data_IF_237775295671
#
_entry.id   IF_237775295671
#
_cell.length_a   1.000
_cell.length_b   1.000
_cell.length_c   1.000
_cell.angle_alpha   90.00
_cell.angle_beta   90.00
_cell.angle_gamma   90.00
#
_symmetry.space_group_name_H-M   'P 1'
#
loop_
_entity.id
_entity.type
_entity.pdbx_description
1 polymer ?
#
# COMPACT_ATOMS: atom_id res chain seq x y z
N UNK A 1 4.45 -3.19 24.13
CA UNK A 1 4.44 -2.60 25.48
C UNK A 1 5.81 -2.07 26.25
N UNK A 2 6.80 -2.68 26.05
CA UNK A 2 8.51 -2.15 26.15
C UNK A 2 8.75 -0.90 25.93
N UNK A 3 8.45 -0.15 25.05
CA UNK A 3 8.61 0.90 24.62
C UNK A 3 7.90 1.75 25.41
N UNK A 4 6.70 1.80 25.45
CA UNK A 4 5.73 2.38 25.67
C UNK A 4 5.78 2.56 27.25
N UNK A 5 6.15 1.46 28.05
CA UNK A 5 6.30 1.53 29.67
C UNK A 5 7.94 2.25 29.95
N UNK A 6 8.94 2.15 29.29
CA UNK A 6 9.89 3.11 29.29
C UNK A 6 9.77 4.44 29.46
N UNK A 7 8.84 4.83 28.92
CA UNK A 7 8.81 6.30 28.91
C UNK A 7 7.49 6.62 29.43
N UNK A 8 6.62 5.98 30.24
CA UNK A 8 5.66 6.17 30.69
C UNK A 8 5.68 7.35 32.10
N UNK A 9 6.95 7.50 32.66
CA UNK A 9 7.29 8.54 33.87
C UNK A 9 7.23 9.83 32.99
N UNK A 10 7.53 10.25 31.79
CA UNK A 10 7.42 10.82 31.35
C UNK A 10 6.78 11.51 30.17
N UNK A 11 5.22 10.73 30.67
CA UNK A 11 4.42 11.14 29.98
C UNK A 11 2.92 11.01 31.01
N UNK A 12 2.89 12.13 32.15
CA UNK A 12 2.13 12.15 32.60
C UNK A 12 0.49 12.10 32.33
N UNK A 13 0.10 12.98 30.94
CA UNK A 13 -0.89 12.59 29.96
C UNK A 13 -1.27 11.44 29.87
N UNK A 14 -0.07 10.49 29.85
CA UNK A 14 -0.92 9.12 29.09
C UNK A 14 -1.64 8.11 30.12
N UNK A 15 -3.16 8.02 30.08
CA UNK A 15 -3.88 7.13 31.24
C UNK A 15 -4.12 5.17 30.89
N UNK A 16 -3.78 5.46 29.29
CA UNK A 16 -3.75 3.79 29.20
C UNK A 16 -3.04 3.52 27.91
N UNK A 17 -2.66 2.28 28.07
CA UNK A 17 -1.44 1.45 26.97
C UNK A 17 -2.98 0.64 26.54
N UNK A 18 -3.39 0.06 25.62
CA UNK A 18 -3.90 -0.88 25.13
C UNK A 18 -3.44 -1.35 24.51
N UNK A 19 -3.48 -2.77 24.57
CA UNK A 19 -2.75 -3.75 23.72
C UNK A 19 -3.34 -4.78 22.82
N UNK A 20 -3.27 -5.79 21.58
CA UNK A 20 -4.29 -6.94 21.53
C UNK A 20 -3.82 -8.23 21.57
N UNK A 21 -2.54 -8.45 21.97
CA UNK A 21 -2.03 -9.33 22.37
C UNK A 21 -1.08 -10.12 23.52
N UNK A 22 -1.89 -11.12 24.21
CA UNK A 22 -1.28 -11.03 25.74
C UNK A 22 -0.42 -12.14 25.66
N UNK A 23 0.17 -12.58 24.33
CA UNK A 23 1.45 -13.42 24.18
C UNK A 23 2.71 -12.64 24.70
N UNK A 24 3.83 -12.96 25.51
CA UNK A 24 4.59 -12.81 26.20
C UNK A 24 4.35 -11.28 27.15
N UNK A 25 3.35 -11.25 27.65
CA UNK A 25 2.55 -10.12 28.35
C UNK A 25 2.48 -10.53 29.77
N UNK A 26 2.36 -12.11 30.21
CA UNK A 26 2.00 -12.72 31.65
C UNK A 26 2.74 -12.03 32.68
N UNK A 27 3.89 -11.17 32.52
CA UNK A 27 4.85 -11.30 33.53
C UNK A 27 4.61 -9.64 34.19
N UNK A 28 4.07 -8.44 33.05
CA UNK A 28 3.38 -7.26 32.75
C UNK A 28 1.96 -6.75 33.89
N UNK A 29 2.74 -6.29 34.63
CA UNK A 29 1.56 -6.06 35.92
C UNK A 29 1.98 -4.31 36.01
N UNK A 30 0.87 -3.62 35.23
CA UNK A 30 0.88 -2.46 35.05
C UNK A 30 -0.97 -1.63 34.99
N UNK A 31 -0.96 -0.62 36.30
CA UNK A 31 -2.39 -0.37 35.64
C UNK A 31 -2.75 0.71 34.61
N UNK A 32 -1.93 1.04 34.07
CA UNK A 32 -2.16 1.50 32.77
C UNK A 32 -2.43 1.17 31.28
N UNK A 33 -1.91 -0.55 32.01
CA UNK A 33 -2.17 -1.19 30.74
C UNK A 33 -3.52 -1.99 30.61
N UNK A 34 -4.04 -2.19 29.73
CA UNK A 34 -5.67 -2.69 29.35
C UNK A 34 -5.52 -3.47 27.77
N UNK A 35 -6.47 -4.58 27.78
CA UNK A 35 -6.50 -5.91 26.75
C UNK A 35 -7.90 -4.77 26.10
N UNK A 36 -7.37 -5.00 24.62
CA UNK A 36 -8.28 -4.55 23.51
C UNK A 36 -10.07 -4.62 23.41
N UNK A 37 -10.10 -6.15 24.15
CA UNK A 37 -11.48 -6.51 24.54
C UNK A 37 -12.07 -5.52 25.68
N UNK A 38 -11.50 -5.34 27.02
CA UNK A 38 -11.71 -4.39 28.04
C UNK A 38 -12.09 -3.31 27.32
N UNK A 39 -11.00 -2.53 26.27
CA UNK A 39 -11.37 -1.31 25.63
C UNK A 39 -12.68 -1.20 24.71
N UNK A 40 -13.20 -2.02 24.25
CA UNK A 40 -13.85 -2.16 23.62
C UNK A 40 -15.41 -2.45 24.41
N UNK A 41 -15.35 -2.94 25.66
CA UNK A 41 -16.48 -3.04 26.62
C UNK A 41 -16.94 -1.22 27.35
N UNK A 42 -15.50 -1.27 27.67
CA UNK A 42 -15.91 -0.10 27.58
C UNK A 42 -16.78 1.24 26.97
N UNK A 43 -16.06 1.04 25.90
CA UNK A 43 -16.92 1.81 23.97
C UNK A 43 -18.30 1.61 24.29
N UNK A 44 -18.32 0.26 24.09
CA UNK A 44 -19.75 -0.12 24.04
C UNK A 44 -20.68 0.35 24.98
N UNK A 45 -20.41 -0.06 26.50
CA UNK A 45 -21.32 1.02 27.59
C UNK A 45 -21.19 2.54 27.52
N UNK A 46 -20.21 3.56 27.23
CA UNK A 46 -20.52 4.21 26.58
C UNK A 46 -21.40 4.90 25.28
N UNK A 47 -21.28 4.20 24.46
CA UNK A 47 -21.97 4.33 23.30
C UNK A 47 -23.59 3.80 23.91
N UNK A 48 -24.05 2.92 24.75
CA UNK A 48 -25.13 2.75 25.15
C UNK A 48 -25.66 4.03 26.09
N UNK A 49 -25.18 4.18 26.60
CA UNK A 49 -25.23 5.67 27.61
C UNK A 49 -25.40 6.89 26.80
N UNK A 50 -24.67 7.14 25.29
CA UNK A 50 -24.87 8.32 24.77
C UNK A 50 -24.62 8.11 23.23
N UNK A 51 -25.70 7.91 22.63
CA UNK A 51 -25.47 6.89 21.38
C UNK A 51 -25.13 8.58 20.31
N UNK A 52 -25.89 9.73 20.65
CA UNK A 52 -25.64 10.97 19.42
C UNK A 52 -24.06 11.33 19.58
N UNK A 53 -23.44 10.48 20.99
CA UNK A 53 -21.64 11.43 20.97
C UNK A 53 -20.82 11.59 19.92
N UNK A 54 -20.82 10.44 19.25
CA UNK A 54 -20.07 9.90 17.86
C UNK A 54 -20.60 11.37 16.85
N UNK A 55 -21.79 11.04 16.49
CA UNK A 55 -22.03 12.38 15.59
C UNK A 55 -22.17 14.01 16.09
N UNK A 56 -22.13 13.90 17.38
CA UNK A 56 -22.05 15.65 17.96
C UNK A 56 -20.54 15.76 17.75
N UNK A 57 -20.03 14.86 18.10
CA UNK A 57 -18.08 15.32 17.62
C UNK A 57 -18.28 15.72 16.58
N UNK A 58 -18.19 14.46 15.42
CA UNK A 58 -18.24 14.66 13.75
C UNK A 58 -18.80 16.23 13.41
N UNK A 59 -19.69 16.66 14.13
CA UNK A 59 -20.27 17.83 13.45
C UNK A 59 -19.70 19.06 13.81
N UNK A 60 -18.92 18.76 14.89
CA UNK A 60 -17.82 19.91 15.24
C UNK A 60 -16.19 19.86 14.50
N UNK A 61 -16.39 18.64 13.45
CA UNK A 61 -14.49 18.82 13.03
C UNK A 61 -14.94 20.02 12.18
N UNK A 62 -13.84 20.87 11.93
CA UNK A 62 -13.50 21.71 11.11
C UNK A 62 -12.29 21.89 10.11
N UNK A 63 -12.37 21.96 9.02
CA UNK A 63 -11.16 21.89 8.20
C UNK A 63 -9.78 21.86 8.55
N UNK A 64 -9.71 23.01 9.33
CA UNK A 64 -8.19 23.06 10.44
C UNK A 64 -7.76 22.23 10.81
N UNK A 65 -8.99 21.28 11.82
CA UNK A 65 -8.44 20.17 12.98
C UNK A 65 -7.57 19.22 12.34
N UNK A 66 -6.78 19.07 13.16
CA UNK A 66 -5.68 18.16 12.85
C UNK A 66 -6.26 16.80 12.79
N UNK A 67 -6.45 16.54 11.61
CA UNK A 67 -6.84 14.47 12.03
C UNK A 67 -6.23 13.51 12.22
N UNK A 68 -4.81 13.68 11.75
CA UNK A 68 -3.50 12.80 12.52
C UNK A 68 -2.01 13.76 12.39
N UNK A 69 -0.53 12.92 12.57
CA UNK A 69 0.14 13.02 12.57
C UNK A 69 1.18 12.06 11.95
N UNK A 70 2.07 12.85 11.32
CA UNK A 70 3.18 11.69 10.04
C UNK A 70 4.33 12.10 10.98
N UNK A 71 5.13 11.19 11.53
CA UNK A 71 6.68 11.37 11.57
C UNK A 71 7.63 10.94 10.34
N UNK A 72 8.14 11.96 10.10
CA UNK A 72 9.26 11.88 9.28
C UNK A 72 10.23 11.69 9.66
N UNK A 73 11.46 10.70 9.28
CA UNK A 73 12.99 11.13 9.86
C UNK A 73 13.29 12.07 8.81
N UNK A 74 13.34 13.07 9.81
CA UNK A 74 14.04 14.79 8.97
C UNK A 74 15.78 14.29 8.64
N UNK A 75 15.88 15.11 7.65
CA UNK A 75 17.75 14.95 7.19
C UNK A 75 18.14 15.51 8.13
N UNK A 76 18.15 16.06 9.08
CA UNK A 76 18.42 16.65 10.28
C UNK A 76 18.16 16.49 11.84
N UNK A 77 18.48 15.15 12.63
CA UNK A 77 17.85 15.69 14.21
C UNK A 77 16.95 14.75 14.31
N UNK A 78 15.95 14.71 15.24
CA UNK A 78 14.86 14.21 15.70
C UNK A 78 13.86 13.89 14.92
N UNK A 79 12.67 12.92 14.61
CA UNK A 79 11.63 12.97 14.02
C UNK A 79 10.71 13.83 14.09
N UNK A 80 9.88 14.38 13.29
CA UNK A 80 9.20 15.85 12.79
C UNK A 80 7.53 15.17 12.64
N UNK A 81 6.78 15.44 13.55
CA UNK A 81 5.40 15.31 12.89
C UNK A 81 5.04 16.17 12.20
N UNK A 82 4.59 15.72 10.89
CA UNK A 82 3.74 16.70 10.02
C UNK A 82 2.44 16.43 10.38
N UNK A 83 1.45 17.71 10.73
CA UNK A 83 0.07 17.81 10.99
C UNK A 83 -0.65 17.55 9.59
N UNK A 84 -1.22 16.51 9.17
CA UNK A 84 -2.44 16.74 8.43
C UNK A 84 -3.88 17.06 9.13
N UNK A 85 -4.49 18.03 8.65
CA UNK A 85 -5.42 18.19 8.40
C UNK A 85 -6.56 17.54 7.92
N UNK A 86 -7.64 18.04 8.28
CA UNK A 86 -9.30 17.48 7.94
C UNK A 86 -9.39 18.23 6.51
N UNK A 87 -8.89 19.35 5.93
CA UNK A 87 -8.95 19.54 5.29
C UNK A 87 -8.05 19.54 3.94
N UNK A 88 -6.99 18.67 4.61
CA UNK A 88 -6.34 18.53 3.27
C UNK A 88 -6.53 16.81 2.75
N UNK A 89 -6.96 15.87 3.95
CA UNK A 89 -7.64 15.08 3.33
C UNK A 89 -8.99 15.17 2.49
N UNK A 90 -10.04 16.10 2.89
CA UNK A 90 -10.85 16.42 2.38
C UNK A 90 -10.80 16.61 0.75
N UNK A 91 -9.90 17.48 0.47
CA UNK A 91 -9.48 18.17 -0.53
C UNK A 91 -8.65 16.91 -1.72
N UNK A 92 -7.61 16.31 -0.69
CA UNK A 92 -7.16 15.04 -1.68
C UNK A 92 -8.04 14.03 -2.12
N UNK A 93 -9.57 13.76 -1.13
CA UNK A 93 -9.93 12.82 -1.23
C UNK A 93 -11.05 13.37 -2.85
N UNK A 94 -11.22 14.70 -2.54
CA UNK A 94 -12.01 15.25 -4.16
C UNK A 94 -11.11 15.14 -5.19
N UNK A 95 -9.85 15.02 -5.27
CA UNK A 95 -9.25 14.47 -6.60
C UNK A 95 -9.15 13.20 -6.92
N UNK A 96 -9.40 12.01 -5.73
CA UNK A 96 -9.18 10.83 -6.39
C UNK A 96 -9.80 10.34 -7.63
N UNK A 97 -11.09 10.81 -8.03
CA UNK A 97 -11.65 10.43 -9.03
C UNK A 97 -10.52 10.90 -10.58
N UNK A 98 -9.98 11.93 -10.59
CA UNK A 98 -9.19 12.40 -11.68
C UNK A 98 -7.32 11.72 -11.36
N UNK A 99 -7.57 10.74 -10.82
CA UNK A 99 -6.52 9.82 -10.21
C UNK A 99 -6.50 8.83 -11.74
N UNK A 100 -5.03 8.77 -12.48
CA UNK A 100 -5.52 7.63 -13.65
C UNK A 100 -5.33 6.26 -12.64
N UNK A 101 -4.64 6.08 -11.67
CA UNK A 101 -4.85 4.99 -10.75
C UNK A 101 -6.45 4.38 -10.63
N UNK A 102 -7.60 5.29 -10.76
CA UNK A 102 -8.73 4.81 -10.78
C UNK A 102 -9.34 5.06 -11.59
N UNK A 103 -9.03 5.85 -12.62
CA UNK A 103 -9.58 6.07 -13.59
C UNK A 103 -9.81 5.12 -14.23
N UNK A 104 -8.83 4.28 -14.71
CA UNK A 104 -8.40 2.97 -15.59
C UNK A 104 -9.18 1.93 -14.81
N UNK A 105 -9.74 2.31 -13.71
CA UNK A 105 -10.34 0.44 -13.41
C UNK A 105 -11.44 0.20 -13.82
N UNK A 106 -12.31 -0.69 -14.41
CA UNK A 106 -13.03 -1.43 -15.16
C UNK A 106 -13.69 -2.92 -14.24
N UNK A 107 -12.95 -2.95 -13.38
CA UNK A 107 -13.67 -4.15 -12.58
C UNK A 107 -14.21 -3.40 -11.43
N UNK A 108 -15.27 -4.15 -11.63
CA UNK A 108 -16.64 -3.99 -10.56
C UNK A 108 -16.48 -4.16 -8.91
N UNK A 109 -15.52 -5.50 -8.84
CA UNK A 109 -14.83 -5.66 -7.60
C UNK A 109 -12.93 -5.00 -7.32
N UNK A 110 -13.08 -3.62 -7.44
CA UNK A 110 -11.27 -3.92 -7.06
C UNK A 110 -10.87 -4.68 -6.18
N UNK A 111 -10.00 -4.97 -6.27
CA UNK A 111 -8.77 -5.56 -5.13
C UNK A 111 -7.75 -4.67 -5.18
N UNK A 112 -7.05 -4.64 -3.99
CA UNK A 112 -5.92 -3.85 -3.22
C UNK A 112 -4.86 -5.23 -2.21
N UNK A 113 -4.06 -4.62 -2.47
CA UNK A 113 -2.79 -5.30 -1.22
C UNK A 113 -2.35 -4.60 -0.07
N UNK A 114 -3.18 -4.29 0.94
CA UNK A 114 -2.33 -3.72 1.67
C UNK A 114 -1.25 -3.74 2.64
N UNK A 115 -0.05 -3.54 2.25
CA UNK A 115 1.14 -4.17 2.96
C UNK A 115 2.19 -2.89 3.76
N UNK A 116 1.95 -1.02 3.17
CA UNK A 116 2.02 -0.13 3.74
C UNK A 116 1.71 -0.36 4.91
N UNK A 117 2.77 0.39 5.96
CA UNK A 117 2.54 0.88 7.30
C UNK A 117 1.01 2.25 7.45
N UNK A 118 0.23 1.78 7.80
CA UNK A 118 -0.86 3.20 7.60
C UNK A 118 0.03 4.40 9.09
N UNK A 119 0.69 4.55 9.61
CA UNK A 119 2.17 5.60 9.89
C UNK A 119 2.68 6.08 9.01
N UNK A 120 3.10 5.31 7.40
CA UNK A 120 3.63 6.11 6.28
C UNK A 120 2.36 6.93 5.49
N UNK A 121 2.39 7.68 5.02
CA UNK A 121 1.08 8.90 4.43
C UNK A 121 0.65 8.28 2.57
N UNK A 122 1.20 7.35 2.19
CA UNK A 122 1.17 7.05 1.19
C UNK A 122 0.13 5.45 1.13
N UNK A 123 0.20 4.81 2.68
CA UNK A 123 -0.58 3.50 3.02
C UNK A 123 -1.56 4.47 3.29
N UNK A 124 -1.67 5.51 4.19
CA UNK A 124 -3.12 5.94 4.54
C UNK A 124 -3.59 6.85 3.60
N UNK A 125 -3.19 7.03 2.23
CA UNK A 125 -3.86 7.48 0.77
C UNK A 125 -4.13 6.68 0.38
N UNK A 126 -3.65 5.47 0.64
CA UNK A 126 -4.08 3.70 -0.74
C UNK A 126 -5.34 3.45 0.30
N UNK A 127 -5.06 3.09 1.49
CA UNK A 127 -5.75 1.97 2.48
C UNK A 127 -6.91 2.40 2.67
N UNK A 128 -7.12 3.71 3.23
CA UNK A 128 -8.09 4.86 3.64
C UNK A 128 -8.86 5.45 2.28
N UNK A 129 -8.36 6.01 1.60
CA UNK A 129 -8.91 7.25 0.86
C UNK A 129 -9.70 6.20 -0.91
N UNK A 130 -8.29 6.25 -0.96
CA UNK A 130 -8.77 5.74 -2.69
C UNK A 130 -9.20 4.21 -2.10
N UNK A 131 -8.98 3.20 -1.22
CA UNK A 131 -9.86 2.02 -1.28
C UNK A 131 -11.58 2.31 -1.07
N UNK A 132 -11.69 3.50 0.10
CA UNK A 132 -13.13 3.99 0.41
C UNK A 132 -13.88 4.34 -1.06
N UNK A 133 -12.91 5.31 -1.65
CA UNK A 133 -13.69 5.86 -3.25
C UNK A 133 -13.69 5.14 -4.22
N UNK A 134 -13.34 3.74 -4.08
CA UNK A 134 -13.35 2.55 -5.27
C UNK A 134 -14.26 1.36 -4.85
N UNK A 135 -14.62 1.82 -3.67
CA UNK A 135 -15.14 0.20 -2.70
C UNK A 135 -14.38 -0.45 -3.06
N UNK A 136 -13.54 -0.96 -2.64
CA UNK A 136 -12.74 -2.02 -3.34
C UNK A 136 -12.30 -2.76 -2.08
N UNK A 137 -11.78 -4.02 -2.00
CA UNK A 137 -12.21 -5.14 -1.14
C UNK A 137 -9.99 -4.81 -0.98
N UNK A 138 -9.80 -4.53 0.52
CA UNK A 138 -8.70 -4.86 0.81
C UNK A 138 -8.23 -5.80 1.20
N UNK A 139 -7.22 -6.22 0.79
CA UNK A 139 -6.74 -7.79 1.55
C UNK A 139 -4.95 -6.95 2.42
N UNK A 140 -4.93 -7.54 3.20
CA UNK A 140 -3.49 -6.82 4.29
C UNK A 140 -2.73 -8.54 4.05
N UNK A 141 -1.67 -7.50 3.67
CA UNK A 141 -0.26 -8.82 3.62
C UNK A 141 0.07 -9.72 4.86
N UNK A 142 0.56 -10.46 5.37
CA UNK A 142 1.02 -11.06 6.06
C UNK A 142 2.05 -10.30 6.96
N UNK A 143 2.79 -9.95 5.87
CA UNK A 143 4.23 -9.37 6.29
C UNK A 143 5.31 -8.31 5.09
N UNK A 144 5.82 -7.26 5.16
CA UNK A 144 6.62 -7.16 4.27
C UNK A 144 7.21 -7.93 3.23
N UNK A 145 7.72 -9.12 3.98
CA UNK A 145 8.55 -10.25 3.49
C UNK A 145 7.49 -11.33 2.60
N UNK A 146 6.26 -11.17 3.04
CA UNK A 146 5.25 -11.82 2.08
C UNK A 146 4.65 -11.04 1.18
N UNK A 147 4.90 -9.83 0.95
CA UNK A 147 3.88 -9.87 -0.40
C UNK A 147 4.29 -9.96 -1.30
N UNK A 148 5.26 -10.55 -1.78
CA UNK A 148 5.17 -10.78 -3.47
C UNK A 148 4.44 -12.32 -3.00
N UNK A 149 4.33 -13.48 -2.49
CA UNK A 149 3.57 -14.96 -2.31
C UNK A 149 2.24 -14.22 -2.11
N UNK A 150 1.74 -13.21 -1.48
CA UNK A 150 0.46 -12.35 -1.09
C UNK A 150 0.11 -12.19 -2.61
N UNK A 151 0.77 -10.98 -3.33
CA UNK A 151 0.36 -10.96 -4.97
C UNK A 151 -0.06 -11.70 -5.43
N UNK A 152 0.55 -12.77 -5.74
CA UNK A 152 0.77 -13.93 -6.76
C UNK A 152 -0.89 -15.21 -6.12
N UNK A 153 -1.13 -15.05 -4.71
CA UNK A 153 -2.32 -15.46 -4.48
C UNK A 153 -4.04 -14.68 -4.57
N UNK A 154 -3.38 -13.35 -4.41
CA UNK A 154 -4.47 -12.13 -4.45
C UNK A 154 -4.88 -11.86 -5.93
N UNK A 155 -3.57 -11.63 -6.51
CA UNK A 155 -3.73 -11.20 -8.15
C UNK A 155 -4.57 -9.56 -7.89
N UNK A 156 -4.19 -8.41 -7.04
CA UNK A 156 -5.19 -7.31 -7.02
C UNK A 156 -5.34 -6.63 -8.60
N UNK A 157 -6.15 -6.01 -8.51
CA UNK A 157 -6.64 -5.15 -9.54
C UNK A 157 -5.87 -3.78 -9.84
N UNK A 158 -5.51 -3.15 -8.61
CA UNK A 158 -4.49 -2.13 -8.53
C UNK A 158 -3.69 -2.41 -7.70
N UNK A 159 -2.38 -1.73 -8.29
CA UNK A 159 -1.11 -2.31 -7.48
C UNK A 159 -0.30 -1.21 -7.27
N UNK A 160 -0.46 -0.48 -6.14
CA UNK A 160 0.48 0.74 -5.37
C UNK A 160 1.49 0.29 -5.12
N UNK A 161 2.84 0.01 -5.58
CA UNK A 161 3.87 -0.23 -5.22
C UNK A 161 4.85 1.01 -4.78
N UNK A 162 5.63 0.91 -3.88
CA UNK A 162 6.95 1.60 -3.75
C UNK A 162 8.57 1.00 -4.21
N UNK A 163 9.24 1.93 -4.68
CA UNK A 163 10.28 1.32 -5.97
C UNK A 163 10.68 0.10 -5.11
N UNK A 164 11.23 0.07 -3.70
CA UNK A 164 11.58 -1.21 -3.93
C UNK A 164 11.46 -2.38 -3.85
N UNK A 165 9.49 -2.38 -3.98
CA UNK A 165 8.99 -4.00 -4.01
C UNK A 165 8.95 -4.03 -5.56
N UNK A 166 8.96 -3.09 -6.19
CA UNK A 166 9.39 -3.48 -7.75
C UNK A 166 10.96 -3.99 -8.43
N UNK A 167 11.55 -3.63 -7.64
CA UNK A 167 12.69 -3.86 -7.61
C UNK A 167 13.41 -5.20 -7.06
N UNK A 168 12.34 -5.61 -6.08
CA UNK A 168 12.44 -6.90 -5.64
C UNK A 168 12.18 -7.86 -6.53
N UNK A 169 10.91 -7.16 -7.33
CA UNK A 169 10.03 -8.28 -8.09
C UNK A 169 10.60 -8.42 -9.50
N UNK A 170 11.36 -7.35 -10.00
CA UNK A 170 12.53 -7.65 -10.65
C UNK A 170 13.84 -8.55 -10.65
N UNK A 171 14.44 -8.55 -10.07
CA UNK A 171 15.26 -9.31 -9.35
C UNK A 171 14.96 -10.42 -9.11
N UNK A 172 14.10 -10.76 -8.42
CA UNK A 172 13.31 -11.96 -8.27
C UNK A 172 13.04 -12.93 -9.64
N UNK A 173 12.38 -11.80 -10.63
CA UNK A 173 12.34 -12.27 -12.25
C UNK A 173 14.01 -13.09 -12.37
N UNK A 174 14.55 -12.09 -12.34
CA UNK A 174 15.63 -12.24 -13.10
C UNK A 174 16.52 -13.33 -12.36
N UNK A 175 16.86 -13.89 -11.26
CA UNK A 175 17.38 -14.63 -10.30
C UNK A 175 16.65 -16.13 -10.73
N UNK A 176 15.11 -16.13 -10.92
CA UNK A 176 14.60 -17.36 -11.00
C UNK A 176 14.64 -17.85 -12.91
N UNK A 177 15.09 -16.66 -13.61
CA UNK A 177 15.40 -17.37 -14.80
C UNK A 177 16.69 -17.27 -14.97
N UNK A 178 17.65 -17.03 -14.29
CA UNK A 178 19.22 -18.24 -14.53
C UNK A 178 18.79 -19.30 -14.08
N UNK A 179 17.91 -19.94 -13.51
CA UNK A 179 18.00 -21.42 -13.11
C UNK A 179 16.67 -22.25 -13.76
N UNK A 180 16.42 -20.92 -14.46
CA UNK A 180 15.23 -21.67 -15.87
C UNK A 180 15.86 -22.69 -17.04
N UNK A 181 14.83 -23.34 -17.58
CA UNK A 181 15.62 -24.01 -19.12
C UNK A 181 16.13 -23.82 -20.29
N UNK A 182 16.91 -23.58 -20.83
CA UNK A 182 17.69 -23.10 -22.03
C UNK A 182 16.64 -22.28 -23.08
N UNK A 183 15.69 -23.54 -22.99
CA UNK A 183 14.21 -22.50 -24.58
C UNK A 183 14.10 -21.12 -23.45
N UNK A 184 13.36 -21.46 -22.38
CA UNK A 184 12.33 -20.85 -21.36
C UNK A 184 13.29 -19.33 -21.38
N UNK A 185 14.64 -19.29 -20.91
CA UNK A 185 15.67 -18.01 -21.33
C UNK A 185 15.82 -17.51 -22.19
N UNK A 186 15.67 -18.12 -23.44
CA UNK A 186 15.83 -17.26 -24.80
C UNK A 186 14.14 -16.61 -25.00
N UNK A 187 13.25 -17.25 -25.03
CA UNK A 187 11.82 -16.84 -25.13
C UNK A 187 11.70 -15.47 -24.48
N UNK A 188 12.39 -15.83 -22.58
CA UNK A 188 12.43 -14.58 -21.86
C UNK A 188 13.21 -13.34 -22.25
N UNK A 189 14.46 -13.46 -23.14
CA UNK A 189 15.10 -12.98 -23.22
C UNK A 189 14.94 -11.94 -24.78
N UNK A 190 14.44 -12.24 -25.63
CA UNK A 190 13.11 -12.00 -26.81
C UNK A 190 11.96 -11.69 -26.29
N UNK A 191 11.48 -11.57 -25.57
CA UNK A 191 10.14 -10.68 -24.63
C UNK A 191 10.37 -9.89 -23.68
N UNK A 192 11.62 -9.85 -23.16
CA UNK A 192 12.61 -8.37 -22.51
C UNK A 192 13.11 -7.28 -23.41
N UNK A 193 13.60 -8.02 -24.95
CA UNK A 193 13.89 -7.08 -25.84
C UNK A 193 12.76 -6.55 -27.38
N UNK A 194 11.80 -7.07 -27.13
CA UNK A 194 10.22 -6.48 -27.87
C UNK A 194 10.11 -5.68 -26.42
N UNK A 195 9.53 -5.85 -25.62
CA UNK A 195 9.62 -5.21 -24.72
C UNK A 195 9.92 -3.88 -24.33
N UNK A 196 11.39 -3.63 -24.42
CA UNK A 196 11.93 -2.63 -23.97
C UNK A 196 11.83 -1.77 -25.42
N UNK A 197 11.87 -2.32 -26.65
CA UNK A 197 11.30 -1.78 -27.81
C UNK A 197 9.72 -1.09 -27.64
N UNK A 198 9.01 -1.42 -27.57
CA UNK A 198 7.68 -1.54 -27.07
C UNK A 198 7.76 -0.20 -25.74
N UNK A 199 8.21 -0.14 -24.86
CA UNK A 199 8.43 1.08 -23.89
C UNK A 199 8.48 2.08 -24.33
N UNK A 200 10.30 1.54 -25.21
CA UNK A 200 10.70 3.31 -25.51
C UNK A 200 9.71 3.51 -26.56
N UNK A 201 9.39 3.05 -27.59
CA UNK A 201 8.03 3.60 -28.42
C UNK A 201 6.86 4.37 -27.87
N UNK A 202 6.77 3.88 -26.38
CA UNK A 202 5.08 4.04 -25.88
C UNK A 202 5.64 5.20 -25.22
N UNK A 203 7.00 5.75 -24.55
CA UNK A 203 7.17 7.00 -24.19
C UNK A 203 8.01 8.35 -25.17
N UNK A 204 8.31 7.78 -26.43
CA UNK A 204 9.04 8.37 -26.73
C UNK A 204 7.62 9.46 -28.17
N UNK A 205 7.33 8.50 -28.36
CA UNK A 205 6.17 8.72 -29.29
C UNK A 205 4.51 8.87 -29.21
N UNK A 206 3.65 8.19 -28.48
CA UNK A 206 2.28 7.91 -28.18
C UNK A 206 2.00 5.97 -27.30
N UNK A 207 1.25 6.11 -26.35
CA UNK A 207 0.84 5.13 -25.62
C UNK A 207 -0.02 4.01 -26.25
N UNK A 208 -0.61 4.93 -27.31
CA UNK A 208 -1.16 3.88 -28.31
C UNK A 208 -0.55 3.62 -29.64
N UNK A 209 0.73 3.44 -29.61
CA UNK A 209 1.77 2.92 -30.90
C UNK A 209 1.31 1.92 -31.31
N UNK A 210 0.96 1.38 -32.57
CA UNK A 210 -0.18 0.39 -33.07
C UNK A 210 1.35 -1.25 -32.97
N UNK A 211 2.83 -0.70 -33.42
CA UNK A 211 4.03 -1.70 -33.38
C UNK A 211 4.11 -1.76 -32.07
N UNK A 212 4.41 -0.93 -30.92
CA UNK A 212 4.47 -1.27 -29.57
C UNK A 212 3.42 -1.60 -29.13
N UNK A 213 1.85 -2.59 -29.72
CA UNK A 213 1.02 -3.03 -28.96
C UNK A 213 1.02 -4.32 -29.66
N UNK A 214 1.73 -4.37 -31.45
CA UNK A 214 2.28 -5.63 -31.81
C UNK A 214 3.04 -6.48 -31.05
N UNK A 215 4.13 -5.54 -30.80
CA UNK A 215 5.50 -6.33 -29.96
C UNK A 215 5.17 -6.96 -28.30
N UNK A 216 4.01 -6.00 -27.68
CA UNK A 216 3.72 -6.60 -26.33
C UNK A 216 2.81 -7.45 -26.54
N UNK A 217 2.14 -7.93 -27.92
CA UNK A 217 1.41 -9.09 -27.90
C UNK A 217 2.03 -10.18 -28.34
N UNK A 218 2.92 -10.02 -28.93
CA UNK A 218 4.34 -11.11 -29.44
C UNK A 218 4.82 -11.35 -28.05
N UNK A 219 5.24 -10.48 -27.38
CA UNK A 219 5.81 -10.51 -25.49
C UNK A 219 4.93 -11.61 -24.74
N UNK A 220 3.68 -11.02 -24.94
CA UNK A 220 2.47 -11.53 -23.84
C UNK A 220 2.56 -13.08 -24.28
N UNK A 221 2.53 -13.08 -25.67
CA UNK A 221 2.64 -14.79 -26.04
C UNK A 221 4.06 -15.94 -25.64
N UNK A 222 4.99 -15.10 -25.75
CA UNK A 222 6.11 -16.19 -25.35
C UNK A 222 6.48 -16.19 -23.49
N UNK A 223 6.06 -15.10 -23.05
CA UNK A 223 6.95 -15.01 -21.93
C UNK A 223 5.74 -14.73 -20.79
N UNK A 224 4.97 -12.96 -20.91
CA UNK A 224 4.79 -12.22 -20.73
C UNK A 224 3.57 -12.34 -19.63
N UNK A 225 2.99 -12.98 -20.15
CA UNK A 225 1.57 -13.96 -19.64
C UNK A 225 1.69 -14.63 -18.07
N UNK A 226 2.89 -15.82 -18.52
CA UNK A 226 3.40 -16.58 -17.29
C UNK A 226 4.07 -15.27 -16.33
N UNK A 227 5.07 -14.63 -16.91
CA UNK A 227 5.73 -14.11 -15.73
C UNK A 227 4.36 -12.64 -14.97
N UNK A 228 3.67 -11.85 -15.50
CA UNK A 228 2.59 -11.52 -14.98
C UNK A 228 1.91 -12.24 -13.44
N UNK A 229 1.47 -13.86 -14.42
CA UNK A 229 0.80 -14.59 -13.37
C UNK A 229 1.77 -15.05 -11.83
N UNK A 230 2.94 -14.96 -12.23
CA UNK A 230 3.61 -15.59 -11.22
C UNK A 230 4.47 -14.27 -10.28
N UNK A 231 4.43 -13.17 -10.87
CA UNK A 231 4.60 -11.71 -10.25
C UNK A 231 3.11 -11.15 -9.20
N UNK A 232 2.01 -12.18 -9.75
CA UNK A 232 0.78 -11.50 -8.82
C UNK A 232 0.19 -10.45 -9.51
N UNK A 233 0.45 -10.26 -11.16
CA UNK A 233 0.02 -9.22 -11.83
C UNK A 233 -1.02 -9.25 -13.17
N UNK A 234 -1.84 -10.83 -13.15
CA UNK A 234 -2.18 -10.85 -14.16
C UNK A 234 -3.79 -10.27 -14.29
N UNK A 235 -4.75 -9.89 -13.17
CA UNK A 235 -5.85 -8.87 -12.93
C UNK A 235 -5.17 -7.76 -12.74
N UNK A 236 -3.68 -6.96 -12.75
CA UNK A 236 -3.68 -5.15 -12.44
C UNK A 236 -4.16 -4.86 -13.97
N UNK A 237 -5.19 -3.93 -13.82
CA UNK A 237 -5.62 -3.11 -14.70
C UNK A 237 -4.92 -1.63 -14.64
N UNK A 238 -4.54 -1.22 -13.33
CA UNK A 238 -3.66 -0.45 -12.26
C UNK A 238 -2.91 -0.28 -11.61
N UNK A 239 -1.30 0.02 -12.01
CA UNK A 239 -0.30 0.16 -11.01
C UNK A 239 0.42 1.45 -11.20
N UNK A 240 0.61 1.90 -9.94
CA UNK A 240 1.79 3.24 -9.91
C UNK A 240 2.40 3.24 -8.72
N UNK A 241 3.65 3.57 -8.91
CA UNK A 241 4.82 3.68 -8.09
C UNK A 241 4.67 5.33 -7.83
N UNK A 242 5.54 5.32 -6.36
CA UNK A 242 5.58 7.01 -5.64
C UNK A 242 6.46 6.99 -4.67
N UNK A 243 6.00 7.80 -3.87
CA UNK A 243 7.41 8.00 -2.73
C UNK A 243 8.52 8.29 -2.59
N UNK A 244 9.17 7.67 -3.36
CA UNK A 244 10.41 7.56 -3.92
C UNK A 244 11.50 7.65 -5.72
N UNK A 245 12.54 7.80 -6.14
CA UNK A 245 12.39 8.08 -7.27
C UNK A 245 12.90 6.37 -7.57
N UNK A 246 12.25 6.13 -8.81
CA UNK A 246 12.59 4.61 -9.27
C UNK A 246 13.20 4.50 -10.45
N UNK A 247 14.17 3.43 -11.05
CA UNK A 247 15.25 3.64 -11.65
C UNK A 247 14.58 3.58 -13.06
N UNK A 248 15.24 3.90 -14.14
CA UNK A 248 14.12 3.85 -16.08
C UNK A 248 14.34 2.40 -15.79
N UNK A 249 15.22 1.34 -15.42
CA UNK A 249 15.35 -0.05 -15.82
C UNK A 249 13.91 -0.82 -15.51
N UNK A 250 13.83 -0.32 -14.56
CA UNK A 250 12.63 -1.00 -13.56
C UNK A 250 10.96 -0.83 -14.27
N UNK A 251 11.08 0.55 -14.86
CA UNK A 251 9.67 0.76 -15.42
C UNK A 251 9.79 0.48 -16.82
N UNK A 252 11.09 -0.10 -17.39
CA UNK A 252 10.92 -0.58 -18.48
C UNK A 252 10.84 -2.33 -18.97
N UNK A 253 10.57 -2.76 -17.53
CA UNK A 253 10.17 -4.08 -16.99
C UNK A 253 8.73 -4.58 -16.68
#
# INVERSE_FOLDING_TARGET
>A
VDKALQVIESLPQLEKIVYFEDRGLYSYDHPKLMHFDEFLEIGKSEFEAYPEYVDEQLAKIEDHDVAFLVYTSGTTGRPKGSMITHGNIAWVASQIPNFSLVENVKSKEPQFLSYLPLCHIFGRLIDLLVASHTMATINFAESIDTVQSDLAEIQPTIFPAVPRILERMHSGAMVRMKDATFIKRQLFKISMFLGNIAAERKLERDFNDPIAKILLGIGWLLSFRTLKKKLGLSKAETAISGAAPIAPEILKF
#
